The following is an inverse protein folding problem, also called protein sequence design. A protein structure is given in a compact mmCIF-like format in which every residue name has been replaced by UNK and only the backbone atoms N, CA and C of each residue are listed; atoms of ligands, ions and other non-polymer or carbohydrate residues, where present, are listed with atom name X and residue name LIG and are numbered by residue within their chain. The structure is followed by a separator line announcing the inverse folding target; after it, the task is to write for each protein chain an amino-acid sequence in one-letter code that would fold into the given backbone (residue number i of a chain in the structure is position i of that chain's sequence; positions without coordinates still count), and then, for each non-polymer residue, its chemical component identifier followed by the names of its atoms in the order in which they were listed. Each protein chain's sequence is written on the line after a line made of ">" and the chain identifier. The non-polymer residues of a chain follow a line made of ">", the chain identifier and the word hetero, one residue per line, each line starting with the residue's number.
data_IF_934767736716
#
_entry.id   IF_934767736716
#
_cell.length_a   1.000
_cell.length_b   1.000
_cell.length_c   1.000
_cell.angle_alpha   90.00
_cell.angle_beta   90.00
_cell.angle_gamma   90.00
#
_symmetry.space_group_name_H-M   'P 1'
#
loop_
_entity.id
_entity.type
_entity.pdbx_description
1 polymer ?
#
# COMPACT_ATOMS: atom_id res chain seq x y z
N UNK A 1 -3.05 29.16 6.26
CA UNK A 1 -3.87 27.54 6.43
C UNK A 1 -3.17 26.37 5.69
N UNK A 2 -2.30 26.27 5.21
CA UNK A 2 -1.84 25.34 4.43
C UNK A 2 -1.33 23.87 4.91
N UNK A 3 0.10 24.71 5.87
CA UNK A 3 1.55 23.65 6.03
C UNK A 3 1.00 23.07 7.53
N UNK A 4 0.16 23.76 8.11
CA UNK A 4 -0.39 22.51 9.15
C UNK A 4 -1.61 21.79 9.23
N UNK A 5 -2.05 21.88 7.82
CA UNK A 5 -3.33 20.38 7.81
C UNK A 5 -2.58 19.26 6.98
N UNK A 6 -1.18 19.62 6.35
CA UNK A 6 -0.11 18.95 5.91
C UNK A 6 0.62 17.73 6.50
N UNK A 7 0.46 18.63 7.66
CA UNK A 7 1.46 18.07 9.20
C UNK A 7 0.53 17.07 9.92
N UNK A 8 -0.90 17.46 10.08
CA UNK A 8 -1.75 16.64 10.13
C UNK A 8 -2.25 15.25 9.73
N UNK A 9 -1.88 15.38 8.26
CA UNK A 9 -2.04 14.30 7.91
C UNK A 9 -1.23 12.73 7.82
N UNK A 10 -0.12 13.56 8.06
CA UNK A 10 1.10 12.80 8.57
C UNK A 10 1.17 12.23 9.94
N UNK A 11 0.14 12.60 10.46
CA UNK A 11 0.19 12.09 12.28
C UNK A 11 -1.23 11.27 12.15
N UNK A 12 -2.06 11.41 11.38
CA UNK A 12 -3.46 10.21 11.41
C UNK A 12 -3.18 8.78 11.48
N UNK A 13 -3.32 8.16 11.92
CA UNK A 13 -3.24 6.65 13.05
C UNK A 13 -3.51 5.95 11.50
N UNK A 14 -2.21 5.12 11.20
CA UNK A 14 -2.73 4.42 9.90
C UNK A 14 -3.39 3.23 10.25
N UNK A 15 -4.15 2.71 9.38
CA UNK A 15 -4.73 0.86 9.91
C UNK A 15 -3.43 0.63 9.71
N UNK A 16 -3.82 -1.00 10.88
CA UNK A 16 -2.70 -2.33 10.91
C UNK A 16 -2.77 -2.24 9.52
N UNK A 17 -1.28 -3.00 9.81
CA UNK A 17 -0.49 -3.20 8.55
C UNK A 17 -0.52 -2.28 6.92
N UNK A 18 -0.63 -1.08 7.75
CA UNK A 18 -0.25 -0.13 6.62
C UNK A 18 1.04 0.60 6.47
N UNK A 19 1.19 1.16 5.66
CA UNK A 19 2.59 1.84 5.68
C UNK A 19 2.86 3.20 4.61
N UNK A 20 3.33 4.77 4.99
CA UNK A 20 3.33 5.86 4.01
C UNK A 20 4.62 5.42 3.23
N UNK A 21 4.13 5.85 2.04
CA UNK A 21 5.38 6.09 0.87
C UNK A 21 4.81 6.60 -0.46
N UNK A 22 6.47 7.71 0.15
CA UNK A 22 5.76 9.15 -1.02
C UNK A 22 4.52 9.57 -0.97
N UNK A 23 4.10 9.97 0.21
CA UNK A 23 2.82 10.74 0.07
C UNK A 23 1.55 9.99 -0.12
N UNK A 24 1.49 8.91 -0.74
CA UNK A 24 1.00 7.29 -0.78
C UNK A 24 0.73 6.71 0.85
N UNK A 25 -0.75 6.04 0.72
CA UNK A 25 -1.09 4.61 2.46
C UNK A 25 -0.70 3.91 1.46
N UNK A 26 -0.31 2.37 1.91
CA UNK A 26 -0.09 1.35 1.11
C UNK A 26 -0.90 0.31 2.65
N UNK A 27 -2.31 -0.20 2.13
CA UNK A 27 -2.36 -1.19 3.01
C UNK A 27 -2.40 -2.41 2.75
N UNK A 28 -1.96 -3.63 3.35
CA UNK A 28 -1.60 -4.73 3.33
C UNK A 28 -2.55 -5.82 3.65
N UNK A 29 -3.42 -6.78 3.36
CA UNK A 29 -4.42 -7.23 3.98
C UNK A 29 -4.25 -8.81 3.49
N UNK A 30 -3.17 -9.39 4.13
CA UNK A 30 -3.02 -11.03 3.76
C UNK A 30 -3.83 -11.64 4.21
N UNK A 31 -4.95 -12.73 3.78
CA UNK A 31 -5.61 -13.96 3.54
C UNK A 31 -5.01 -14.93 3.16
N UNK A 32 -5.40 -15.97 4.16
CA UNK A 32 -4.98 -17.38 4.04
C UNK A 32 -5.58 -18.22 3.16
N UNK A 33 -5.68 -18.91 2.21
CA UNK A 33 -6.36 -19.99 1.17
C UNK A 33 -5.45 -20.80 1.01
N UNK A 34 -5.44 -22.02 1.48
CA UNK A 34 -5.19 -22.99 1.21
C UNK A 34 -3.89 -23.35 1.14
N UNK A 35 -3.29 -22.80 2.06
CA UNK A 35 -1.78 -22.79 2.54
C UNK A 35 -0.94 -21.69 2.08
N UNK A 36 -1.67 -20.89 1.14
CA UNK A 36 -1.19 -19.94 0.37
C UNK A 36 -1.63 -18.61 0.69
N UNK A 37 -0.89 -17.50 1.11
CA UNK A 37 -1.74 -15.77 1.08
C UNK A 37 -1.99 -15.17 0.00
N UNK A 38 -3.46 -14.68 0.16
CA UNK A 38 -3.96 -13.65 -0.57
C UNK A 38 -3.75 -12.33 -0.10
N UNK A 39 -3.39 -11.78 -0.81
CA UNK A 39 -3.46 -10.05 -0.50
C UNK A 39 -4.00 -9.55 -0.95
N UNK A 40 -4.96 -8.47 -0.36
CA UNK A 40 -5.74 -7.56 -0.74
C UNK A 40 -5.41 -6.29 -0.42
N UNK A 41 -4.62 -5.73 -1.31
CA UNK A 41 -3.89 -4.39 -0.95
C UNK A 41 -4.55 -2.98 -1.58
N UNK A 42 -4.06 -1.98 -0.81
CA UNK A 42 -4.67 -0.64 -1.50
C UNK A 42 -3.59 0.08 -1.13
N UNK A 43 -3.57 1.28 -2.60
CA UNK A 43 -2.72 2.20 -2.76
C UNK A 43 -3.47 3.50 -2.90
N UNK A 44 -3.45 4.64 -1.62
CA UNK A 44 -3.93 5.77 -1.66
C UNK A 44 -3.09 6.61 -1.41
N UNK A 45 -3.65 7.85 -2.07
CA UNK A 45 -3.50 9.39 -2.07
C UNK A 45 -4.57 10.40 -2.37
N UNK A 46 -4.85 10.85 -1.40
CA UNK A 46 -5.81 12.19 -0.95
C UNK A 46 -6.97 11.76 -1.41
N UNK A 47 -7.52 11.80 -2.68
CA UNK A 47 -9.21 11.37 -3.30
C UNK A 47 -8.55 10.24 -4.17
N UNK A 48 -7.36 9.69 -4.24
CA UNK A 48 -7.53 8.42 -5.35
C UNK A 48 -6.94 7.50 -4.36
N UNK A 49 -8.11 6.20 -4.84
CA UNK A 49 -7.67 5.04 -4.53
C UNK A 49 -7.29 3.87 -5.03
N UNK A 50 -6.49 2.94 -5.02
CA UNK A 50 -6.97 1.89 -5.99
C UNK A 50 -6.47 0.54 -4.97
N UNK A 51 -7.46 -0.26 -5.36
CA UNK A 51 -7.51 -1.29 -4.95
C UNK A 51 -6.68 -2.61 -5.78
N UNK A 52 -5.52 -3.40 -5.06
CA UNK A 52 -5.53 -4.64 -5.90
C UNK A 52 -5.72 -6.26 -5.17
N UNK A 53 -5.45 -7.09 -5.76
CA UNK A 53 -5.46 -8.57 -5.35
C UNK A 53 -4.52 -8.93 -5.61
N UNK A 54 -3.20 -9.42 -5.11
CA UNK A 54 -2.19 -10.20 -5.56
C UNK A 54 -2.40 -11.81 -4.69
N UNK A 55 -2.27 -12.56 -5.63
CA UNK A 55 -2.44 -13.96 -4.99
C UNK A 55 -0.71 -13.95 -4.77
N UNK A 56 -0.08 -14.19 -3.51
CA UNK A 56 1.07 -14.76 -3.18
C UNK A 56 1.73 -16.37 -2.90
N UNK A 57 2.30 -17.37 -3.46
CA UNK A 57 2.03 -18.77 -3.43
C UNK A 57 3.10 -19.07 -2.01
N UNK A 58 3.68 -17.98 -1.14
CA UNK A 58 4.04 -18.00 -0.08
C UNK A 58 3.31 -18.23 0.73
N UNK A 59 3.66 -19.08 1.66
CA UNK A 59 3.47 -19.55 3.31
C UNK A 59 3.89 -18.95 4.49
N UNK A 60 3.98 -17.80 4.41
CA UNK A 60 4.88 -16.97 5.41
C UNK A 60 3.99 -15.31 5.10
N UNK A 61 2.47 -15.21 5.78
CA UNK A 61 2.11 -14.16 5.76
C UNK A 61 3.26 -12.75 6.06
N UNK A 62 4.53 -12.88 6.69
CA UNK A 62 5.41 -11.74 6.81
C UNK A 62 5.71 -11.37 5.55
N UNK A 63 6.10 -12.65 5.15
CA UNK A 63 6.91 -11.98 3.52
C UNK A 63 5.58 -11.64 3.02
N UNK A 64 4.60 -12.03 2.07
CA UNK A 64 3.44 -12.10 1.73
C UNK A 64 3.47 -10.41 1.92
N UNK A 65 3.21 -10.28 2.72
CA UNK A 65 3.31 -8.15 3.58
C UNK A 65 4.73 -7.66 2.71
N UNK A 66 5.69 -8.04 2.77
CA UNK A 66 6.74 -7.10 2.28
C UNK A 66 7.18 -7.62 1.01
N UNK A 67 6.26 -8.68 0.01
CA UNK A 67 6.13 -8.89 -1.36
C UNK A 67 5.24 -7.73 -1.69
N UNK A 68 3.93 -7.51 -1.03
CA UNK A 68 2.99 -6.69 -1.14
C UNK A 68 3.59 -5.31 -1.35
N UNK A 69 4.79 -4.97 -0.24
CA UNK A 69 4.84 -3.52 -0.29
C UNK A 69 5.74 -3.03 -1.27
N UNK A 70 6.67 -4.46 -1.66
CA UNK A 70 7.63 -3.89 -2.54
C UNK A 70 7.25 -3.59 -4.15
N UNK A 71 5.84 -4.79 -4.23
CA UNK A 71 4.64 -3.89 -5.36
C UNK A 71 4.06 -2.71 -5.37
N UNK A 72 3.89 -2.54 -4.17
CA UNK A 72 3.63 -1.36 -4.38
C UNK A 72 3.91 0.21 -4.51
N UNK A 73 5.25 -0.09 -3.58
CA UNK A 73 6.50 1.13 -3.93
C UNK A 73 7.00 0.88 -5.63
N UNK A 74 7.41 -0.36 -6.61
CA UNK A 74 7.43 0.05 -7.06
C UNK A 74 6.49 0.26 -8.59
N UNK A 75 5.24 0.14 -8.41
CA UNK A 75 4.18 0.94 -8.78
C UNK A 75 3.77 2.14 -8.83
N UNK A 76 4.00 2.79 -7.51
CA UNK A 76 4.33 4.25 -7.39
C UNK A 76 5.11 5.14 -8.10
N UNK A 77 6.81 4.44 -7.95
CA UNK A 77 7.62 5.00 -8.30
C UNK A 77 7.47 4.92 -10.18
N UNK A 78 6.95 3.70 -10.71
CA UNK A 78 6.32 4.15 -11.81
C UNK A 78 5.62 4.85 -12.76
N UNK A 79 4.49 4.98 -11.78
CA UNK A 79 3.52 6.34 -11.55
C UNK A 79 4.01 7.44 -11.52
N UNK A 80 5.17 7.55 -10.76
CA UNK A 80 5.35 9.22 -10.31
C UNK A 80 6.86 9.74 -11.54
N UNK A 81 7.31 8.51 -12.37
CA UNK A 81 8.24 8.34 -13.69
C UNK A 81 6.97 8.90 -14.78
N UNK A 82 6.22 8.53 -15.51
CA UNK A 82 4.98 8.88 -15.61
C UNK A 82 3.98 9.64 -15.77
N UNK A 83 3.98 10.95 -15.09
CA UNK A 83 3.19 12.04 -14.27
C UNK A 83 2.41 12.79 -15.93
N UNK A 84 2.43 12.36 -17.20
CA UNK A 84 1.87 12.89 -18.55
C UNK A 84 1.30 12.15 -19.12
N UNK A 85 0.26 11.22 -18.46
CA UNK A 85 -0.76 10.40 -19.28
C UNK A 85 -1.88 10.97 -17.91
#
# INVERSE_FOLDING_TARGET
>A
MSLLSALKSLFTPLPEGAIRYKGYTILATPEENGGVFRISGVIARKNHQKSFTLVDQVADRSLSVKHWQQYAKNFIDQKNLNPLT
#
